data_IF_826666336612
#
_entry.id   IF_826666336612
#
_cell.length_a   1.000
_cell.length_b   1.000
_cell.length_c   1.000
_cell.angle_alpha   90.00
_cell.angle_beta   90.00
_cell.angle_gamma   90.00
#
_symmetry.space_group_name_H-M   'P 1'
#
loop_
_entity.id
_entity.type
_entity.pdbx_description
1 polymer ?
#
# COMPACT_ATOMS: atom_id res chain seq x y z
N UNK A 1 -3.47 -15.49 38.02
CA UNK A 1 -3.64 -16.51 36.97
C UNK A 1 -5.07 -16.24 36.13
N UNK A 2 -6.17 -16.50 37.25
CA UNK A 2 -7.27 -15.79 36.60
C UNK A 2 -7.56 -14.60 35.67
N UNK A 3 -7.38 -13.53 35.71
CA UNK A 3 -7.68 -12.62 34.90
C UNK A 3 -7.50 -13.04 33.34
N UNK A 4 -5.90 -13.61 33.18
CA UNK A 4 -5.75 -13.81 31.55
C UNK A 4 -6.67 -14.68 31.09
N UNK A 5 -7.25 -15.89 32.06
CA UNK A 5 -8.51 -16.82 31.01
C UNK A 5 -9.30 -16.37 30.91
N UNK A 6 -9.76 -14.92 31.61
CA UNK A 6 -11.04 -14.43 30.89
C UNK A 6 -10.76 -13.37 29.99
N UNK A 7 -9.94 -12.74 29.58
CA UNK A 7 -9.51 -11.99 28.69
C UNK A 7 -9.14 -12.86 27.44
N UNK A 8 -8.92 -14.14 27.07
CA UNK A 8 -8.74 -15.38 26.19
C UNK A 8 -9.99 -15.62 25.88
N UNK A 9 -10.62 -15.83 26.65
CA UNK A 9 -12.37 -16.17 26.39
C UNK A 9 -13.04 -14.91 25.53
N UNK A 10 -12.74 -13.47 26.44
CA UNK A 10 -13.38 -12.57 25.40
C UNK A 10 -13.14 -12.72 24.22
N UNK A 11 -11.40 -12.77 24.08
CA UNK A 11 -11.32 -11.99 22.62
C UNK A 11 -11.60 -13.43 21.78
N UNK A 12 -11.44 -14.65 22.17
CA UNK A 12 -12.01 -16.29 21.76
C UNK A 12 -13.46 -15.62 21.12
N UNK A 13 -14.30 -15.22 22.16
CA UNK A 13 -16.05 -14.86 21.43
C UNK A 13 -16.07 -13.85 20.70
N UNK A 14 -15.07 -12.68 20.63
CA UNK A 14 -15.35 -11.61 19.75
C UNK A 14 -14.65 -12.21 18.42
N UNK A 15 -13.66 -13.03 18.51
CA UNK A 15 -13.23 -13.62 17.38
C UNK A 15 -14.34 -14.70 16.75
N UNK A 16 -14.91 -15.55 17.50
CA UNK A 16 -16.00 -16.15 17.25
C UNK A 16 -17.04 -15.52 16.34
N UNK A 17 -17.59 -14.10 16.90
CA UNK A 17 -18.48 -13.07 16.36
C UNK A 17 -17.98 -12.62 14.97
N UNK A 18 -16.64 -12.56 15.14
CA UNK A 18 -16.30 -12.49 13.50
C UNK A 18 -16.70 -12.89 12.85
N UNK A 19 -16.16 -14.25 12.70
CA UNK A 19 -16.11 -15.40 12.17
C UNK A 19 -17.64 -15.95 11.30
N UNK A 20 -18.25 -15.67 12.76
CA UNK A 20 -19.97 -15.40 12.60
C UNK A 20 -20.61 -14.55 10.81
N UNK A 21 -19.73 -13.55 11.53
CA UNK A 21 -20.36 -12.23 10.54
C UNK A 21 -19.63 -12.52 9.80
N UNK A 22 -18.87 -13.01 9.48
CA UNK A 22 -18.16 -13.20 8.16
C UNK A 22 -19.24 -14.57 6.71
N UNK A 23 -20.15 -15.31 7.82
CA UNK A 23 -20.99 -16.14 7.09
C UNK A 23 -22.18 -15.04 6.76
N UNK A 24 -22.71 -14.52 7.45
CA UNK A 24 -24.39 -13.96 7.45
C UNK A 24 -24.09 -13.04 6.50
N UNK A 25 -22.64 -12.26 5.80
CA UNK A 25 -22.43 -11.43 4.79
C UNK A 25 -21.51 -12.25 3.93
N UNK A 26 -22.23 -12.85 2.84
CA UNK A 26 -21.63 -13.31 1.57
C UNK A 26 -20.16 -12.28 0.95
N UNK A 27 -19.03 -12.54 1.47
CA UNK A 27 -18.13 -11.68 1.14
C UNK A 27 -17.59 -12.48 -0.27
N UNK A 28 -17.84 -11.72 -1.09
CA UNK A 28 -17.57 -11.43 -2.40
C UNK A 28 -16.02 -11.37 -2.94
N UNK A 29 -14.82 -12.43 -2.44
CA UNK A 29 -13.48 -11.77 -2.01
C UNK A 29 -13.13 -11.88 -3.86
N UNK A 30 -12.45 -10.58 -4.30
CA UNK A 30 -11.88 -10.58 -5.69
C UNK A 30 -10.62 -10.17 -4.69
N UNK A 31 -9.51 -11.29 -5.16
CA UNK A 31 -8.49 -10.49 -5.03
C UNK A 31 -7.55 -10.52 -6.25
N UNK A 32 -6.77 -8.95 -5.88
CA UNK A 32 -5.53 -8.47 -7.13
C UNK A 32 -4.50 -8.43 -6.56
N UNK A 33 -2.99 -7.82 -6.97
CA UNK A 33 -2.16 -7.49 -6.59
C UNK A 33 -1.51 -6.24 -7.53
N UNK A 34 -0.91 -5.59 -7.03
CA UNK A 34 0.05 -4.63 -7.31
C UNK A 34 1.68 -4.82 -7.24
N UNK A 35 2.42 -4.31 -8.19
CA UNK A 35 3.42 -4.01 -8.01
C UNK A 35 4.18 -3.22 -6.46
N UNK A 36 3.55 -1.98 -6.42
CA UNK A 36 3.98 -1.40 -5.20
C UNK A 36 3.58 0.13 -6.22
N UNK A 37 3.57 1.05 -4.71
CA UNK A 37 3.69 2.88 -4.85
C UNK A 37 4.84 3.18 -4.04
N UNK A 38 4.90 4.22 -5.06
CA UNK A 38 5.82 5.18 -4.47
C UNK A 38 5.07 6.22 -4.01
N UNK A 39 5.28 7.22 -3.28
CA UNK A 39 4.32 8.55 -2.47
C UNK A 39 5.35 9.53 -1.64
N UNK A 40 5.28 10.69 -2.37
CA UNK A 40 5.74 11.73 -1.81
C UNK A 40 4.95 12.95 -1.08
N UNK A 41 5.05 13.54 -0.07
CA UNK A 41 4.78 14.33 0.67
C UNK A 41 5.01 14.81 1.85
N UNK A 42 4.57 15.49 2.44
CA UNK A 42 4.85 16.31 3.51
C UNK A 42 4.08 15.88 4.75
N UNK A 43 5.11 16.01 6.23
CA UNK A 43 4.43 15.70 7.41
C UNK A 43 4.63 17.08 8.41
N UNK A 44 3.60 17.06 9.07
CA UNK A 44 2.93 18.70 9.57
C UNK A 44 2.82 17.84 11.30
N UNK A 45 3.45 18.93 12.24
CA UNK A 45 3.59 18.62 13.18
C UNK A 45 2.57 20.24 13.91
N UNK A 46 1.61 19.62 14.98
CA UNK A 46 0.61 20.60 15.42
C UNK A 46 2.06 22.27 16.06
N UNK A 47 2.58 21.32 16.72
CA UNK A 47 3.65 22.88 17.27
C UNK A 47 4.77 22.89 16.53
N UNK A 48 4.93 22.77 15.40
CA UNK A 48 5.86 23.18 14.12
C UNK A 48 5.37 23.27 13.20
N UNK A 49 5.54 24.97 12.49
CA UNK A 49 5.03 25.21 11.44
C UNK A 49 5.83 24.60 9.86
N UNK A 50 7.08 24.10 10.23
CA UNK A 50 6.99 23.80 8.96
C UNK A 50 7.39 22.46 8.91
N UNK A 51 7.17 21.66 7.35
CA UNK A 51 6.77 20.54 7.06
C UNK A 51 7.87 19.79 6.81
N UNK A 52 7.89 18.75 7.55
CA UNK A 52 8.96 17.67 7.47
C UNK A 52 8.52 16.94 5.35
N UNK A 53 9.52 16.64 5.42
CA UNK A 53 9.08 16.11 3.78
C UNK A 53 9.69 14.57 3.96
N UNK A 54 8.22 13.73 3.45
CA UNK A 54 8.13 12.05 3.70
C UNK A 54 7.92 11.55 2.51
N UNK A 55 8.70 10.54 2.15
CA UNK A 55 9.35 10.12 0.80
C UNK A 55 8.55 8.03 1.25
N UNK A 56 7.40 7.77 0.93
CA UNK A 56 6.57 6.27 1.21
C UNK A 56 7.36 5.19 -0.44
N UNK A 57 7.49 4.47 0.25
CA UNK A 57 7.71 3.10 -1.12
C UNK A 57 7.42 1.91 -0.05
N UNK A 58 6.23 1.49 -0.89
CA UNK A 58 5.76 -0.15 -0.72
C UNK A 58 6.00 -0.97 -1.68
N UNK A 59 6.42 -2.75 -2.15
CA UNK A 59 6.44 -3.56 -2.89
C UNK A 59 5.40 -4.38 -2.84
N UNK A 60 4.81 -5.28 -4.19
CA UNK A 60 4.31 -6.59 -3.82
C UNK A 60 2.86 -6.48 -2.93
N UNK A 61 2.16 -5.47 -2.72
CA UNK A 61 0.80 -5.34 -1.92
C UNK A 61 -0.20 -5.84 -2.89
N UNK A 62 -0.65 -6.92 -1.79
CA UNK A 62 -1.67 -7.87 -2.05
C UNK A 62 -2.68 -7.29 -1.63
N UNK A 63 -4.46 -7.02 -2.57
CA UNK A 63 -5.46 -6.75 -2.25
C UNK A 63 -6.88 -8.13 -2.04
N UNK A 64 -7.03 -7.94 -1.03
CA UNK A 64 -8.84 -8.72 -1.25
C UNK A 64 -9.49 -7.71 -1.09
N UNK A 65 -9.99 -7.59 -1.85
CA UNK A 65 -11.64 -6.09 -1.62
C UNK A 65 -12.82 -7.11 -2.20
N UNK A 66 -13.71 -7.11 -0.72
CA UNK A 66 -15.36 -7.23 -1.33
C UNK A 66 -15.75 -6.39 -1.98
N UNK A 67 -16.28 -6.72 -2.82
CA UNK A 67 -17.18 -6.55 -4.09
C UNK A 67 -18.81 -5.98 -3.73
N UNK A 68 -18.72 -6.56 -2.92
CA UNK A 68 -20.29 -5.97 -2.80
C UNK A 68 -20.62 -5.21 -1.43
N UNK A 69 -19.50 -4.99 -0.41
CA UNK A 69 -19.11 -4.10 0.70
C UNK A 69 -18.23 -2.64 0.32
N UNK A 70 -17.44 -2.47 -0.93
CA UNK A 70 -16.36 -1.96 -1.04
C UNK A 70 -15.25 -2.27 -0.25
N UNK A 71 -14.94 -2.83 1.14
CA UNK A 71 -13.70 -2.96 1.93
C UNK A 71 -12.89 -3.77 0.97
N UNK A 72 -11.41 -3.08 1.64
CA UNK A 72 -10.50 -3.69 1.11
C UNK A 72 -9.27 -3.94 1.68
N UNK A 73 -9.18 -4.98 2.21
CA UNK A 73 -7.77 -5.28 2.81
C UNK A 73 -6.44 -5.50 2.01
N UNK A 74 -5.83 -4.58 2.58
CA UNK A 74 -4.24 -4.91 1.74
C UNK A 74 -3.05 -5.19 2.63
N UNK A 75 -2.31 -5.96 2.18
CA UNK A 75 -1.31 -6.71 2.65
C UNK A 75 -0.13 -6.46 1.38
N UNK A 76 1.12 -5.56 2.43
CA UNK A 76 2.84 -5.19 1.42
C UNK A 76 3.74 -5.66 2.54
N UNK A 77 4.29 -6.96 2.09
CA UNK A 77 5.81 -7.67 2.67
C UNK A 77 6.87 -6.38 2.76
N UNK A 78 6.62 -5.48 2.06
CA UNK A 78 8.11 -4.58 1.66
C UNK A 78 7.65 -3.17 1.99
N UNK A 79 7.73 -2.49 3.00
CA UNK A 79 7.09 -1.14 3.14
C UNK A 79 8.83 -0.31 3.56
N UNK A 80 8.32 1.01 3.33
CA UNK A 80 9.69 1.65 3.53
C UNK A 80 9.39 3.24 3.62
N UNK A 81 9.48 3.83 5.20
CA UNK A 81 9.07 5.19 5.56
C UNK A 81 10.65 5.74 4.87
N UNK A 82 10.94 7.31 4.42
CA UNK A 82 12.07 8.04 4.39
C UNK A 82 11.59 9.30 4.88
N UNK A 83 12.12 9.84 6.13
CA UNK A 83 11.46 10.73 6.49
C UNK A 83 12.79 11.62 6.53
N UNK A 84 12.83 13.14 6.24
CA UNK A 84 13.74 13.91 5.65
C UNK A 84 13.23 15.39 6.59
N UNK A 85 14.53 16.43 7.32
CA UNK A 85 13.91 17.20 8.04
C UNK A 85 14.52 17.20 9.36
N UNK A 86 15.00 15.91 9.71
CA UNK A 86 15.58 15.66 11.06
C UNK A 86 16.77 16.39 11.05
N UNK A 87 16.70 17.76 11.90
CA UNK A 87 17.81 18.05 12.12
C UNK A 87 19.16 17.86 12.68
N UNK A 88 19.33 16.51 12.90
CA UNK A 88 20.55 15.55 13.36
C UNK A 88 21.24 15.57 12.43
N UNK A 89 20.70 15.28 10.93
CA UNK A 89 21.11 15.33 9.48
C UNK A 89 22.22 16.52 9.34
N UNK A 90 21.70 17.49 9.35
CA UNK A 90 21.94 18.95 8.96
C UNK A 90 22.74 19.35 9.35
N UNK A 91 24.00 18.79 10.68
CA UNK A 91 24.87 19.24 11.52
C UNK A 91 26.37 18.38 11.32
N UNK A 92 25.84 17.36 9.87
CA UNK A 92 27.08 16.68 10.19
C UNK A 92 27.92 17.33 8.97
N UNK A 93 29.19 17.01 9.23
CA UNK A 93 29.99 17.78 7.71
C UNK A 93 30.54 16.00 7.22
N UNK A 94 31.01 16.33 6.24
CA UNK A 94 30.86 15.08 4.76
C UNK A 94 29.59 14.34 4.45
N UNK A 95 29.40 14.22 3.18
CA UNK A 95 28.80 13.87 2.14
C UNK A 95 28.47 11.71 2.74
N UNK A 96 29.61 11.23 3.33
CA UNK A 96 29.72 9.71 3.30
C UNK A 96 28.93 9.76 4.54
N UNK A 97 29.33 10.84 5.89
CA UNK A 97 28.55 10.58 7.16
C UNK A 97 27.23 11.19 7.01
N UNK A 98 27.02 12.17 6.41
CA UNK A 98 25.58 12.34 6.01
C UNK A 98 25.27 11.11 5.44
N UNK A 99 24.82 10.64 4.19
CA UNK A 99 24.45 9.40 3.82
C UNK A 99 24.20 8.12 4.90
N UNK A 100 25.62 7.92 5.99
CA UNK A 100 25.29 6.69 6.80
C UNK A 100 23.88 7.40 7.84
N UNK A 101 24.24 8.53 8.26
CA UNK A 101 23.27 9.40 9.46
C UNK A 101 21.88 9.25 8.58
N UNK A 102 21.84 9.92 7.61
CA UNK A 102 20.59 9.20 6.50
C UNK A 102 19.99 7.77 6.58
N UNK A 103 20.90 6.55 6.51
CA UNK A 103 20.14 5.19 6.63
C UNK A 103 19.91 5.36 8.04
N UNK A 104 20.36 6.22 9.24
CA UNK A 104 20.38 6.00 10.76
C UNK A 104 19.48 6.33 11.13
N UNK A 105 18.69 7.67 10.72
CA UNK A 105 17.74 8.64 11.37
C UNK A 105 16.83 9.20 10.26
N UNK A 106 16.76 8.32 9.04
CA UNK A 106 15.73 9.15 8.32
C UNK A 106 15.07 8.02 8.30
N UNK A 107 14.00 7.46 9.20
CA UNK A 107 13.42 6.35 9.88
C UNK A 107 12.57 5.18 8.62
N UNK A 108 13.56 4.19 8.42
CA UNK A 108 13.86 3.31 7.34
C UNK A 108 12.67 2.31 8.18
N UNK A 109 11.47 2.10 7.69
CA UNK A 109 10.24 1.25 8.70
C UNK A 109 10.34 -0.14 7.06
N UNK A 110 11.69 -0.83 7.45
CA UNK A 110 11.04 -2.30 7.00
C UNK A 110 10.34 -3.20 7.52
N UNK A 111 8.72 -3.41 6.95
CA UNK A 111 7.87 -3.58 8.22
C UNK A 111 7.93 -5.41 7.44
N UNK A 112 7.39 -5.91 8.82
CA UNK A 112 7.58 -7.36 8.39
C UNK A 112 5.64 -7.71 8.35
N UNK A 113 5.28 -6.54 8.78
CA UNK A 113 3.35 -6.50 8.80
C UNK A 113 3.40 -5.26 8.28
N UNK A 114 2.74 -5.19 7.14
CA UNK A 114 2.50 -3.60 6.84
C UNK A 114 1.00 -4.08 6.18
N UNK A 115 -0.25 -3.62 6.59
CA UNK A 115 -1.54 -4.01 6.56
C UNK A 115 -2.68 -2.79 6.29
N UNK A 116 -3.30 -2.75 5.43
CA UNK A 116 -4.24 -1.52 5.41
C UNK A 116 -5.47 -2.02 5.07
N UNK A 117 -6.21 -1.56 5.89
CA UNK A 117 -8.23 -1.96 5.81
C UNK A 117 -8.92 -0.71 5.36
N UNK A 118 -8.91 -0.85 3.97
CA UNK A 118 -10.18 0.78 3.43
C UNK A 118 -11.32 0.04 3.04
N UNK A 119 -12.34 1.34 2.66
CA UNK A 119 -13.65 1.15 3.02
C UNK A 119 -13.58 2.29 1.10
N UNK A 120 -13.71 1.97 0.37
CA UNK A 120 -14.29 2.76 -1.37
C UNK A 120 -15.52 3.31 -0.74
N UNK A 121 -15.67 4.25 -0.69
CA UNK A 121 -17.29 5.52 -0.51
C UNK A 121 -17.70 5.23 -2.37
N UNK A 122 -16.57 5.21 -3.23
CA UNK A 122 -17.38 4.85 -4.61
C UNK A 122 -17.19 3.88 -5.31
N UNK A 123 -17.36 2.55 -4.39
CA UNK A 123 -17.45 1.22 -4.48
C UNK A 123 -18.49 0.89 -6.11
N UNK A 124 -19.53 1.52 -5.73
CA UNK A 124 -21.02 1.55 -6.36
C UNK A 124 -21.40 2.60 -7.52
N UNK A 125 -20.09 3.37 -7.74
CA UNK A 125 -20.43 4.46 -8.60
C UNK A 125 -19.36 4.46 -9.33
N UNK A 126 -18.15 4.03 -9.19
CA UNK A 126 -16.86 4.23 -10.64
C UNK A 126 -16.17 3.07 -10.50
N UNK A 127 -15.73 2.54 -11.14
CA UNK A 127 -14.48 1.28 -11.17
C UNK A 127 -12.98 2.27 -11.58
N UNK A 128 -13.20 3.55 -11.67
CA UNK A 128 -12.32 4.22 -12.31
C UNK A 128 -11.62 4.89 -11.13
N UNK A 129 -12.55 5.61 -10.03
CA UNK A 129 -12.13 6.23 -8.64
C UNK A 129 -12.24 5.95 -7.60
N UNK A 130 -11.55 5.96 -7.18
CA UNK A 130 -11.88 5.45 -5.50
C UNK A 130 -11.54 6.70 -4.16
N UNK A 131 -12.68 6.78 -3.47
CA UNK A 131 -12.36 7.42 -2.63
C UNK A 131 -12.65 6.26 -1.05
N UNK A 132 -11.36 6.02 -0.95
CA UNK A 132 -10.80 4.96 0.26
C UNK A 132 -11.08 6.10 1.47
N UNK A 133 -11.69 5.60 2.97
CA UNK A 133 -11.62 5.66 3.86
C UNK A 133 -10.76 4.65 4.77
N UNK A 134 -9.47 4.89 5.53
CA UNK A 134 -8.51 3.99 5.36
C UNK A 134 -8.02 4.04 6.49
N UNK A 135 -7.45 2.65 6.93
CA UNK A 135 -6.52 2.81 8.31
C UNK A 135 -5.23 1.72 8.32
N UNK A 136 -4.27 2.02 8.20
CA UNK A 136 -3.22 1.08 8.15
C UNK A 136 -2.30 1.15 8.98
N UNK A 137 -1.50 -0.27 9.31
CA UNK A 137 -0.73 -0.60 10.55
C UNK A 137 0.48 -0.97 9.65
N UNK A 138 1.93 -0.36 10.34
CA UNK A 138 3.26 -0.56 9.90
C UNK A 138 3.86 -0.96 11.04
N UNK A 139 4.89 -2.19 10.77
CA UNK A 139 5.03 -2.70 12.67
C UNK A 139 6.40 -2.98 11.62
N UNK A 140 7.39 -2.15 12.19
CA UNK A 140 9.62 -2.83 11.68
C UNK A 140 9.21 -3.69 12.55
N UNK A 141 8.78 -3.58 13.96
CA UNK A 141 9.30 -4.67 14.96
C UNK A 141 8.21 -5.11 15.86
N UNK A 142 7.55 -6.15 15.69
CA UNK A 142 5.84 -6.48 16.14
C UNK A 142 6.40 -6.38 17.84
N UNK A 143 8.04 -6.62 18.47
CA UNK A 143 8.48 -7.05 19.74
C UNK A 143 8.37 -5.37 20.34
N UNK A 144 8.41 -4.18 19.85
CA UNK A 144 8.58 -2.84 19.98
C UNK A 144 7.57 -1.75 19.78
N UNK A 145 7.29 -1.74 20.85
CA UNK A 145 5.83 -0.40 20.21
C UNK A 145 5.99 0.66 19.90
N UNK A 146 7.65 0.85 19.94
CA UNK A 146 7.86 2.38 19.50
C UNK A 146 8.03 2.09 17.83
N UNK A 147 8.38 1.00 17.35
CA UNK A 147 8.83 1.00 16.05
C UNK A 147 7.09 -0.07 15.07
N UNK A 148 5.70 1.08 16.05
CA UNK A 148 4.69 1.05 15.41
C UNK A 148 4.49 2.10 14.75
N UNK A 149 3.91 2.38 13.07
CA UNK A 149 3.42 3.12 12.68
C UNK A 149 1.75 3.14 12.39
N UNK A 150 1.28 3.61 12.74
CA UNK A 150 -0.42 3.91 12.37
C UNK A 150 -0.98 5.08 11.58
N UNK A 151 -1.48 4.69 10.46
CA UNK A 151 -1.97 5.73 9.91
C UNK A 151 -3.43 5.65 9.61
N UNK A 152 -4.48 6.96 9.63
CA UNK A 152 -5.73 6.74 9.39
C UNK A 152 -5.79 7.92 8.13
N UNK A 153 -6.77 7.95 7.17
CA UNK A 153 -7.54 8.99 6.77
C UNK A 153 -7.97 8.86 5.48
N UNK A 154 -8.44 9.88 4.51
CA UNK A 154 -8.61 9.68 3.08
C UNK A 154 -7.81 9.49 1.95
N UNK A 155 -8.05 8.42 0.94
CA UNK A 155 -7.37 8.06 0.13
C UNK A 155 -8.07 8.67 -1.36
N UNK A 156 -7.76 9.33 -2.14
CA UNK A 156 -8.60 10.01 -3.10
C UNK A 156 -7.27 8.65 -4.16
N UNK A 157 -7.80 7.75 -5.18
CA UNK A 157 -6.86 7.34 -6.41
C UNK A 157 -7.90 6.95 -7.66
N UNK A 158 -7.05 7.25 -8.56
CA UNK A 158 -7.53 6.93 -10.02
C UNK A 158 -7.05 5.46 -10.10
N UNK A 159 -7.98 4.62 -10.91
CA UNK A 159 -7.44 3.31 -10.73
C UNK A 159 -7.44 2.65 -12.02
N UNK A 160 -6.81 1.85 -12.51
CA UNK A 160 -6.92 1.37 -13.68
C UNK A 160 -6.29 -0.20 -13.89
N UNK A 161 -7.17 -1.31 -14.48
CA UNK A 161 -6.73 -2.46 -14.66
C UNK A 161 -6.04 -2.80 -15.61
N UNK A 162 -4.99 -3.69 -15.20
CA UNK A 162 -3.73 -4.14 -16.26
C UNK A 162 -3.78 -5.51 -16.14
N UNK A 163 -4.24 -6.34 -17.31
CA UNK A 163 -3.78 -7.62 -17.85
C UNK A 163 -2.68 -7.83 -18.50
N UNK A 164 -1.18 -7.63 -17.90
CA UNK A 164 -0.31 -7.89 -18.47
C UNK A 164 -0.28 -9.45 -18.88
N UNK A 165 -0.75 -10.08 -17.84
CA UNK A 165 -0.25 -11.60 -17.82
C UNK A 165 -1.80 -12.66 -18.67
N UNK A 166 -2.11 -12.65 -19.55
CA UNK A 166 -2.93 -13.72 -19.83
C UNK A 166 -3.30 -14.76 -19.14
N UNK A 167 -4.59 -15.18 -18.23
CA UNK A 167 -4.90 -16.41 -18.04
C UNK A 167 -4.39 -16.54 -16.59
N UNK A 168 -4.18 -15.44 -15.57
CA UNK A 168 -4.26 -15.92 -14.85
C UNK A 168 -5.61 -14.97 -12.98
N UNK A 169 -5.74 -15.86 -12.78
CA UNK A 169 -6.75 -16.32 -11.83
C UNK A 169 -6.95 -14.53 -10.38
N UNK A 170 -5.91 -13.82 -10.70
CA UNK A 170 -5.38 -12.56 -9.96
C UNK A 170 -5.10 -11.41 -10.93
N UNK A 171 -5.98 -10.40 -10.98
CA UNK A 171 -6.03 -9.14 -11.90
C UNK A 171 -4.52 -8.38 -11.33
N UNK A 172 -3.96 -7.97 -11.97
CA UNK A 172 -2.75 -6.61 -11.95
C UNK A 172 -3.77 -5.18 -11.76
N UNK A 173 -3.94 -4.62 -10.57
CA UNK A 173 -4.53 -3.48 -10.45
C UNK A 173 -3.01 -2.45 -10.28
N UNK A 174 -3.19 -1.20 -11.10
CA UNK A 174 -2.53 -0.24 -11.11
C UNK A 174 -3.11 1.05 -10.85
N UNK A 175 -2.76 1.91 -9.28
CA UNK A 175 -2.87 3.33 -9.23
C UNK A 175 -2.30 4.48 -10.05
N UNK A 176 -2.80 4.95 -10.92
CA UNK A 176 -2.14 5.87 -11.55
C UNK A 176 -1.62 7.01 -10.97
N UNK A 177 -2.67 7.29 -10.54
CA UNK A 177 -2.65 8.90 -8.86
C UNK A 177 -3.42 8.56 -7.93
N UNK A 178 -2.36 8.42 -6.85
CA UNK A 178 -3.02 8.73 -5.23
C UNK A 178 -2.79 10.03 -4.70
N UNK A 179 -3.71 10.42 -4.15
CA UNK A 179 -3.61 11.39 -3.09
C UNK A 179 -4.34 11.38 -1.39
N UNK A 180 -3.45 10.95 -0.69
CA UNK A 180 -3.75 10.78 -0.03
C UNK A 180 -3.85 12.16 1.63
N UNK A 181 -4.31 12.11 2.53
CA UNK A 181 -4.25 12.99 3.56
C UNK A 181 -4.64 12.21 5.05
N UNK A 182 -4.17 12.91 5.96
CA UNK A 182 -4.86 11.87 7.60
C UNK A 182 -3.97 12.19 8.51
N UNK A 183 -4.03 11.06 9.63
CA UNK A 183 -3.29 11.13 10.79
C UNK A 183 -2.65 10.27 10.54
N UNK A 184 -0.88 10.26 10.94
CA UNK A 184 0.17 9.38 11.73
C UNK A 184 0.41 9.41 13.03
N UNK A 185 0.18 8.39 13.43
CA UNK A 185 1.01 7.86 14.52
C UNK A 185 1.90 7.36 14.73
N UNK A 186 3.60 8.28 15.28
CA UNK A 186 4.75 7.26 14.68
C UNK A 186 5.92 7.68 15.89
N UNK A 187 7.15 7.19 16.28
CA UNK A 187 7.58 8.12 17.95
C UNK A 187 6.97 8.51 18.90
N UNK A 188 5.76 8.14 19.34
CA UNK A 188 4.69 7.90 20.33
C UNK A 188 4.28 9.59 20.09
N UNK A 189 4.36 10.25 18.50
CA UNK A 189 3.71 11.31 18.50
C UNK A 189 2.73 11.55 17.56
N UNK A 190 1.61 12.37 17.26
CA UNK A 190 0.73 12.36 16.18
C UNK A 190 1.31 13.44 15.27
N UNK A 191 1.39 13.19 13.92
CA UNK A 191 1.13 13.73 12.69
C UNK A 191 0.48 14.09 11.68
N UNK A 192 0.14 15.26 10.87
CA UNK A 192 -0.64 15.19 9.85
C UNK A 192 0.09 14.84 8.83
N UNK A 193 -0.72 13.87 7.58
CA UNK A 193 0.28 13.79 6.11
C UNK A 193 -0.85 14.60 5.23
N UNK A 194 0.39 14.41 4.33
CA UNK A 194 -0.23 15.21 2.52
C UNK A 194 0.33 14.18 2.09
N UNK A 195 0.54 13.31 1.32
CA UNK A 195 0.91 12.43 0.73
C UNK A 195 0.22 12.84 -0.97
N UNK A 196 1.27 12.64 -2.18
CA UNK A 196 0.69 12.33 -3.56
C UNK A 196 1.52 10.84 -4.30
N UNK A 197 1.34 9.95 -5.24
CA UNK A 197 1.93 8.79 -4.88
C UNK A 197 1.26 8.58 -6.25
N UNK A 198 1.91 7.45 -7.15
CA UNK A 198 2.42 6.53 -8.00
C UNK A 198 2.10 5.00 -7.58
N UNK A 199 1.33 3.93 -8.56
CA UNK A 199 1.76 2.71 -8.58
C UNK A 199 3.08 2.31 -9.73
N UNK A 200 3.95 1.49 -9.35
CA UNK A 200 5.13 1.17 -10.09
C UNK A 200 4.81 0.74 -11.14
N UNK A 201 3.50 -0.28 -11.12
CA UNK A 201 2.66 -0.90 -12.39
C UNK A 201 2.26 0.23 -13.32
N UNK A 202 2.40 1.55 -12.87
CA UNK A 202 1.72 2.86 -13.79
C UNK A 202 2.39 2.65 -14.82
N UNK A 203 3.89 2.39 -14.89
CA UNK A 203 5.14 2.38 -16.07
C UNK A 203 4.60 1.81 -17.19
N UNK A 204 3.92 0.46 -16.86
CA UNK A 204 3.24 -0.50 -17.69
C UNK A 204 2.74 -0.13 -18.75
N UNK A 205 1.36 1.23 -18.11
CA UNK A 205 0.72 1.77 -19.05
C UNK A 205 1.24 2.53 -20.11
N UNK A 206 2.32 2.97 -20.09
CA UNK A 206 3.19 3.47 -20.83
C UNK A 206 3.74 2.74 -22.01
N UNK A 207 4.33 1.59 -22.01
CA UNK A 207 4.57 0.98 -22.52
C UNK A 207 3.18 -0.40 -23.19
N UNK A 208 2.16 -0.04 -22.75
CA UNK A 208 1.17 -0.81 -23.27
C UNK A 208 1.38 -0.84 -24.98
N UNK A 209 0.93 0.05 -25.08
CA UNK A 209 1.46 -0.33 -27.20
C UNK A 209 1.88 -0.46 -27.63
N UNK A 210 3.30 -0.89 -27.48
CA UNK A 210 4.36 -1.37 -27.83
C UNK A 210 4.51 -2.86 -27.87
N UNK A 211 3.66 -3.43 -26.29
CA UNK A 211 3.62 -4.64 -25.92
C UNK A 211 2.68 -5.07 -26.83
N UNK A 212 1.19 -4.52 -26.69
CA UNK A 212 -0.16 -4.90 -27.95
C UNK A 212 1.01 -5.50 -29.13
N UNK A 213 1.63 -4.32 -29.87
CA UNK A 213 2.46 -4.40 -31.16
C UNK A 213 3.10 -5.55 -30.86
N UNK A 214 4.26 -5.75 -29.84
CA UNK A 214 5.12 -6.92 -30.06
C UNK A 214 4.16 -8.38 -29.67
N UNK A 215 2.99 -8.46 -29.27
CA UNK A 215 2.39 -9.74 -28.85
C UNK A 215 1.50 -9.99 -30.27
N UNK A 216 0.87 -9.24 -30.91
CA UNK A 216 0.71 -9.49 -32.17
C UNK A 216 2.05 -9.93 -33.13
N UNK A 217 2.58 -8.94 -33.17
CA UNK A 217 4.10 -9.46 -34.14
C UNK A 217 4.30 -10.95 -33.72
N UNK A 218 4.71 -11.03 -32.37
CA UNK A 218 4.88 -12.61 -32.14
C UNK A 218 3.80 -13.63 -32.02
N UNK A 219 2.83 -13.34 -32.31
CA UNK A 219 1.59 -14.57 -32.60
C UNK A 219 1.35 -14.26 -34.38
N UNK A 220 1.81 -13.26 -34.72
CA UNK A 220 1.86 -13.42 -36.46
C UNK A 220 3.18 -14.51 -36.71
N UNK A 221 4.64 -14.18 -36.30
CA UNK A 221 5.43 -15.07 -36.90
C UNK A 221 5.57 -16.67 -36.41
N UNK A 222 4.78 -16.57 -34.78
CA UNK A 222 4.42 -17.67 -34.44
C UNK A 222 3.97 -18.73 -35.47
N UNK A 223 2.77 -18.16 -36.29
CA UNK A 223 1.65 -18.64 -36.68
C UNK A 223 2.43 -19.14 -38.24
N UNK A 224 3.14 -17.94 -38.97
CA UNK A 224 4.06 -17.93 -39.76
C UNK A 224 5.23 -19.38 -40.09
N UNK A 225 6.19 -19.65 -38.59
CA UNK A 225 6.69 -20.43 -38.35
C UNK A 225 5.82 -21.95 -38.33
N UNK A 226 4.57 -21.70 -38.46
CA UNK A 226 4.19 -23.52 -38.23
C UNK A 226 3.42 -23.50 -39.93
N UNK A 227 3.46 -22.43 -40.62
CA UNK A 227 2.88 -22.73 -42.35
C UNK A 227 4.02 -22.98 -43.32
N UNK A 228 5.01 -22.26 -42.75
CA UNK A 228 6.35 -22.61 -43.81
C UNK A 228 7.54 -24.27 -43.21
N UNK A 229 6.53 -24.97 -42.94
CA UNK A 229 7.74 -26.33 -42.20
C UNK A 229 6.84 -27.47 -43.12
N UNK A 230 5.94 -27.04 -43.79
CA UNK A 230 5.50 -28.10 -45.18
C UNK A 230 6.33 -27.67 -46.50
#
# INVERSE_FOLDING_TARGET
MIPFRNYLKKMVFVLFLAVLSFYVYGFDLNSYWALGDVKLGGLFQAQKPKADWNLNISAFKFYFKDLDSGFNLSLSPFYMDIKGGNKGIENINGESAKRSAFFKHGLFIMSFINAELSFNTLNFISDTFELNLFTSIHAADPVIISRFQINAGLEFAITKEIYPFAGRKYPLKSKLLSTRTGFRYTDNKPFFFCDIGFDLGSILFIFKGDYEKAKEKAQKETVKDIFDKD
#
